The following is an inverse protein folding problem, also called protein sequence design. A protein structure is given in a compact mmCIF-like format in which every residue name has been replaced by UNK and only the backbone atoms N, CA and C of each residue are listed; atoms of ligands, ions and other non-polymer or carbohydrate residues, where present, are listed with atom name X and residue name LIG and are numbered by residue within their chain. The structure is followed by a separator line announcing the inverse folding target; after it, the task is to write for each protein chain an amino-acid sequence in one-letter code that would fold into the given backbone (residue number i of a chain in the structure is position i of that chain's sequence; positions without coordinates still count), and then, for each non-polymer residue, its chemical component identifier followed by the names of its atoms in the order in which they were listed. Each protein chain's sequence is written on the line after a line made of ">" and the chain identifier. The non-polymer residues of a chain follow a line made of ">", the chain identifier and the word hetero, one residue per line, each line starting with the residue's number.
data_IF_230846926554
#
_entry.id   IF_230846926554
#
_cell.length_a   1.000
_cell.length_b   1.000
_cell.length_c   1.000
_cell.angle_alpha   90.00
_cell.angle_beta   90.00
_cell.angle_gamma   90.00
#
_symmetry.space_group_name_H-M   'P 1'
#
loop_
_entity.id
_entity.type
_entity.pdbx_description
1 polymer ?
#
# COMPACT_ATOMS: atom_id res chain seq x y z
N UNK A 1 20.08 -9.06 -5.74
CA UNK A 1 19.90 -7.81 -5.43
C UNK A 1 19.08 -6.78 -4.96
N UNK A 2 19.56 -6.21 -3.48
CA UNK A 2 18.97 -5.74 -2.66
C UNK A 2 17.71 -4.98 -2.33
N UNK A 3 16.79 -5.12 -1.51
CA UNK A 3 15.43 -4.81 -1.63
C UNK A 3 15.27 -3.72 -1.46
N UNK A 4 14.92 -3.00 -2.21
CA UNK A 4 14.31 -1.64 -2.32
C UNK A 4 13.19 -1.21 -1.90
N UNK A 5 13.12 -0.35 -0.85
CA UNK A 5 11.94 0.72 -0.17
C UNK A 5 11.57 2.20 -0.65
N UNK A 6 10.90 2.34 -1.35
CA UNK A 6 10.43 3.79 -1.35
C UNK A 6 9.78 4.45 -0.30
N UNK A 7 9.91 5.20 0.28
CA UNK A 7 9.81 5.29 1.62
C UNK A 7 9.69 6.70 1.76
N UNK A 8 8.31 7.30 2.18
CA UNK A 8 8.20 8.73 2.93
C UNK A 8 9.07 9.37 3.75
N UNK A 9 8.96 10.57 4.32
CA UNK A 9 9.80 11.14 5.58
C UNK A 9 9.66 10.07 7.01
N UNK A 10 8.33 9.81 6.57
CA UNK A 10 7.83 9.43 7.77
C UNK A 10 7.99 7.79 8.46
N UNK A 11 7.88 7.37 7.07
CA UNK A 11 8.20 5.40 6.85
C UNK A 11 9.35 5.55 7.08
N UNK A 12 10.03 6.07 6.52
CA UNK A 12 11.49 6.49 7.25
C UNK A 12 11.97 6.29 8.98
N UNK A 13 11.17 6.73 9.18
CA UNK A 13 11.60 6.93 10.66
C UNK A 13 11.01 5.26 11.55
N UNK A 14 10.04 5.44 10.69
CA UNK A 14 9.27 3.80 11.39
C UNK A 14 10.46 2.64 10.80
N UNK A 15 10.80 2.66 9.42
CA UNK A 15 12.17 1.69 9.15
C UNK A 15 12.92 1.61 10.10
N UNK A 16 13.61 2.75 10.34
CA UNK A 16 14.63 3.09 11.16
C UNK A 16 14.60 2.08 12.79
N UNK A 17 13.52 1.87 13.09
CA UNK A 17 12.89 1.25 14.28
C UNK A 17 13.57 -0.44 14.26
N UNK A 18 13.42 -0.22 13.30
CA UNK A 18 12.88 -2.18 12.27
C UNK A 18 14.91 -2.75 13.03
N UNK A 19 14.39 -3.76 13.42
CA UNK A 19 16.45 -4.11 14.19
C UNK A 19 17.02 -4.33 12.57
N UNK A 20 18.24 -4.19 13.15
CA UNK A 20 19.35 -3.55 12.11
C UNK A 20 19.31 -4.93 11.21
N UNK A 21 19.43 -6.50 11.84
CA UNK A 21 19.57 -7.82 10.97
C UNK A 21 18.51 -7.85 9.89
N UNK A 22 17.03 -7.06 9.78
CA UNK A 22 16.22 -7.06 9.04
C UNK A 22 16.53 -6.14 8.00
N UNK A 23 17.49 -5.03 7.99
CA UNK A 23 17.82 -3.99 7.62
C UNK A 23 19.09 -4.32 6.59
N UNK A 24 19.84 -4.58 6.92
CA UNK A 24 21.49 -4.87 6.54
C UNK A 24 21.08 -5.14 4.83
N UNK A 25 20.24 -5.42 3.90
CA UNK A 25 19.98 -5.83 2.63
C UNK A 25 19.05 -5.15 2.15
N UNK A 26 18.89 -3.59 2.83
CA UNK A 26 17.55 -2.99 2.00
C UNK A 26 18.31 -1.36 1.85
N UNK A 27 17.84 -1.44 0.67
CA UNK A 27 17.96 0.08 -0.02
C UNK A 27 17.27 0.87 0.54
N UNK A 28 17.28 2.16 0.84
CA UNK A 28 15.81 3.11 1.00
C UNK A 28 15.69 4.19 -0.02
N UNK A 29 15.08 4.65 -1.25
CA UNK A 29 14.98 5.61 -1.87
C UNK A 29 13.49 6.46 -1.30
N UNK A 30 13.71 7.72 -1.16
CA UNK A 30 12.85 8.94 -0.79
C UNK A 30 11.55 8.47 -1.99
N UNK A 31 10.63 8.26 -1.32
CA UNK A 31 9.13 8.17 -1.97
C UNK A 31 9.26 10.33 -1.89
N UNK A 32 8.96 10.77 -3.05
CA UNK A 32 8.45 11.73 -3.36
C UNK A 32 7.08 12.51 -4.52
N UNK A 33 7.14 11.47 -4.73
CA UNK A 33 5.15 11.26 -5.70
C UNK A 33 4.60 11.93 -5.10
N UNK A 34 3.49 12.59 -5.79
CA UNK A 34 2.34 13.14 -5.28
C UNK A 34 1.33 12.80 -5.88
N UNK A 35 0.06 12.40 -5.27
CA UNK A 35 -0.83 11.81 -5.90
C UNK A 35 -2.52 12.75 -4.87
N UNK A 36 -2.74 13.70 -5.55
CA UNK A 36 -4.59 14.07 -5.18
C UNK A 36 -5.67 13.04 -5.05
N UNK A 37 -5.80 12.40 -4.60
CA UNK A 37 -6.98 11.10 -4.80
C UNK A 37 -8.35 12.30 -4.64
N UNK A 38 -9.44 12.03 -5.15
CA UNK A 38 -10.59 12.30 -4.86
C UNK A 38 -11.72 11.78 -4.61
N UNK A 39 -12.63 11.25 -4.04
CA UNK A 39 -13.65 10.32 -3.47
C UNK A 39 -13.96 10.07 -4.64
N UNK A 40 -14.35 10.71 -5.68
CA UNK A 40 -15.42 10.31 -6.67
C UNK A 40 -14.19 9.22 -7.67
N UNK A 41 -12.89 9.62 -7.89
CA UNK A 41 -11.78 9.02 -8.35
C UNK A 41 -11.82 7.64 -7.60
N UNK A 42 -11.40 7.71 -6.67
CA UNK A 42 -11.83 6.88 -5.90
C UNK A 42 -12.97 5.56 -5.58
N UNK A 43 -13.85 6.12 -5.59
CA UNK A 43 -15.36 5.29 -5.57
C UNK A 43 -15.29 4.57 -6.93
N UNK A 44 -14.66 5.44 -7.85
CA UNK A 44 -14.87 4.58 -9.14
C UNK A 44 -13.90 3.74 -9.61
N UNK A 45 -12.57 3.98 -8.65
CA UNK A 45 -11.76 2.18 -8.63
C UNK A 45 -12.44 1.25 -8.32
N UNK A 46 -12.66 1.36 -6.63
CA UNK A 46 -13.67 0.62 -5.65
C UNK A 46 -15.04 -0.08 -6.63
N UNK A 47 -15.73 0.82 -7.77
CA UNK A 47 -16.26 0.02 -8.67
C UNK A 47 -16.11 -0.56 -9.92
N UNK A 48 -14.70 -0.63 -10.35
CA UNK A 48 -13.89 -1.49 -11.19
C UNK A 48 -13.20 -2.64 -10.90
N UNK A 49 -13.24 -2.50 -9.38
CA UNK A 49 -12.00 -3.72 -8.84
C UNK A 49 -13.20 -4.92 -8.92
N UNK A 50 -12.77 -6.01 -9.52
CA UNK A 50 -12.93 -7.30 -9.38
C UNK A 50 -12.23 -8.44 -8.60
N UNK A 51 -13.13 -8.43 -7.11
CA UNK A 51 -11.73 -9.40 -6.50
C UNK A 51 -12.87 -10.33 -6.07
N UNK A 52 -12.11 -11.55 -6.79
CA UNK A 52 -12.69 -13.28 -6.46
C UNK A 52 -12.69 -13.44 -4.87
N UNK A 53 -11.99 -13.12 -4.23
CA UNK A 53 -11.96 -13.86 -2.59
C UNK A 53 -12.76 -13.12 -1.75
N UNK A 54 -13.72 -14.02 -1.06
CA UNK A 54 -14.86 -13.61 -0.23
C UNK A 54 -14.93 -12.57 0.89
N UNK A 55 -13.27 -12.81 1.82
CA UNK A 55 -12.85 -11.84 2.87
C UNK A 55 -12.39 -10.56 2.10
N UNK A 56 -11.53 -10.29 0.89
CA UNK A 56 -11.56 -9.03 0.21
C UNK A 56 -12.39 -8.80 -0.33
N UNK A 57 -13.74 -9.45 -0.85
CA UNK A 57 -14.85 -8.71 -1.19
C UNK A 57 -15.65 -7.72 0.05
N UNK A 58 -15.43 -8.54 1.25
CA UNK A 58 -16.18 -7.53 2.56
C UNK A 58 -15.23 -6.73 2.44
N UNK A 59 -14.00 -6.61 2.57
CA UNK A 59 -13.28 -5.30 3.33
C UNK A 59 -13.38 -4.44 2.23
N UNK A 60 -12.91 -4.37 0.35
CA UNK A 60 -13.30 -3.89 -0.47
C UNK A 60 -14.65 -2.99 -0.22
N UNK A 61 -15.75 -3.59 0.38
CA UNK A 61 -17.21 -2.47 -0.05
C UNK A 61 -16.90 -1.62 1.47
N UNK A 62 -15.99 -2.08 2.53
CA UNK A 62 -15.53 -0.90 3.81
C UNK A 62 -14.61 0.31 3.01
N UNK A 63 -13.32 -0.55 2.56
CA UNK A 63 -12.68 0.39 2.02
C UNK A 63 -12.77 1.62 1.25
N UNK A 64 -14.22 1.87 1.15
CA UNK A 64 -14.73 2.81 -0.04
C UNK A 64 -15.15 4.27 0.39
N UNK A 65 -15.75 3.95 1.86
CA UNK A 65 -15.46 5.06 3.11
C UNK A 65 -14.33 5.54 4.08
N UNK A 66 -13.44 4.61 4.16
CA UNK A 66 -12.24 4.87 4.37
C UNK A 66 -11.86 6.29 4.62
N UNK A 67 -11.53 7.34 5.68
CA UNK A 67 -10.64 8.38 5.44
C UNK A 67 -9.53 9.05 6.63
N UNK A 68 -9.27 7.58 7.55
CA UNK A 68 -8.60 6.98 8.70
C UNK A 68 -7.95 6.19 8.98
N UNK A 69 -6.51 6.28 8.98
CA UNK A 69 -5.85 5.04 9.67
C UNK A 69 -6.77 4.36 10.27
N UNK A 70 -7.38 4.31 11.67
CA UNK A 70 -8.07 3.37 12.65
C UNK A 70 -9.46 3.02 11.82
N UNK A 71 -10.02 3.41 10.98
CA UNK A 71 -11.13 2.81 9.89
C UNK A 71 -10.66 1.70 9.41
N UNK A 72 -9.32 2.17 8.34
CA UNK A 72 -8.80 1.37 8.02
C UNK A 72 -8.42 -0.03 8.65
N UNK A 73 -7.41 0.21 9.51
CA UNK A 73 -6.90 -1.14 10.64
C UNK A 73 -8.68 -2.30 10.84
N UNK A 74 -8.99 -1.18 11.32
CA UNK A 74 -10.88 -2.11 11.22
C UNK A 74 -11.44 -2.95 10.11
N UNK A 75 -11.11 -1.96 8.92
CA UNK A 75 -11.54 -2.47 7.77
C UNK A 75 -10.67 -3.94 7.56
N UNK A 76 -9.50 -4.08 7.73
CA UNK A 76 -8.66 -5.19 7.87
C UNK A 76 -8.34 -6.09 8.63
N UNK A 77 -9.20 -5.96 9.76
CA UNK A 77 -9.47 -6.88 10.78
C UNK A 77 -9.81 -8.04 10.02
N UNK A 78 -9.20 -9.11 10.36
CA UNK A 78 -9.69 -10.59 9.86
C UNK A 78 -8.84 -10.71 8.91
N UNK A 79 -8.68 -10.06 7.62
CA UNK A 79 -8.01 -9.91 6.41
C UNK A 79 -6.67 -10.73 6.59
N UNK A 80 -6.33 -11.52 6.09
CA UNK A 80 -4.79 -12.05 6.48
C UNK A 80 -4.15 -11.90 4.84
N UNK A 81 -3.54 -10.86 4.89
CA UNK A 81 -2.93 -10.59 3.57
C UNK A 81 -2.18 -11.24 3.03
N UNK A 82 -1.81 -11.76 3.78
CA UNK A 82 -0.56 -13.10 3.11
C UNK A 82 -1.06 -14.14 2.29
N UNK A 83 -2.36 -14.26 2.47
CA UNK A 83 -3.37 -15.26 1.78
C UNK A 83 -4.03 -15.08 0.76
N UNK A 84 -3.94 -13.60 0.22
CA UNK A 84 -4.46 -12.79 -0.73
C UNK A 84 -3.70 -13.37 -2.60
N UNK A 85 -4.50 -14.09 -3.18
CA UNK A 85 -3.94 -14.15 -4.52
C UNK A 85 -3.28 -13.29 -5.13
N UNK A 86 -2.34 -13.14 -5.35
CA UNK A 86 -1.53 -11.74 -6.37
C UNK A 86 -2.83 -11.27 -6.76
N UNK A 87 -3.47 -11.42 -8.07
CA UNK A 87 -4.72 -10.69 -8.18
C UNK A 87 -5.31 -10.03 -8.08
N UNK A 88 -6.05 -10.80 -6.87
CA UNK A 88 -6.90 -10.06 -6.02
C UNK A 88 -6.11 -9.09 -5.24
N UNK A 89 -4.99 -9.22 -4.60
CA UNK A 89 -3.82 -8.09 -3.65
C UNK A 89 -3.76 -6.71 -4.87
N UNK A 90 -3.34 -6.91 -6.16
CA UNK A 90 -3.14 -6.24 -7.34
C UNK A 90 -4.65 -5.31 -7.08
N UNK A 91 -5.86 -6.07 -7.51
CA UNK A 91 -7.01 -5.43 -7.49
C UNK A 91 -7.41 -4.56 -6.22
N UNK A 92 -7.01 -4.95 -5.08
CA UNK A 92 -6.93 -3.75 -3.80
C UNK A 92 -5.81 -3.07 -3.88
N UNK A 93 -5.15 -3.31 -4.16
CA UNK A 93 -3.89 -2.17 -4.41
C UNK A 93 -4.63 -0.98 -5.40
N UNK A 94 -5.12 -1.15 -6.92
CA UNK A 94 -5.76 -0.15 -7.62
C UNK A 94 -6.76 0.22 -6.75
N UNK A 95 -7.81 -0.12 -5.99
CA UNK A 95 -8.99 0.19 -5.51
C UNK A 95 -8.51 1.20 -4.36
N UNK A 96 -7.30 0.75 -3.51
CA UNK A 96 -7.17 1.95 -2.41
C UNK A 96 -6.50 3.01 -3.08
N UNK A 97 -5.60 2.97 -4.18
CA UNK A 97 -4.59 4.20 -4.71
C UNK A 97 -3.59 3.89 -3.59
N UNK A 98 -2.48 4.82 -4.21
CA UNK A 98 -1.57 5.18 -3.29
C UNK A 98 -1.23 5.73 -2.38
N UNK A 99 -2.72 6.43 -1.50
CA UNK A 99 -2.50 7.12 -0.23
C UNK A 99 -3.17 5.62 0.44
N UNK A 100 -4.26 4.58 0.14
CA UNK A 100 -4.52 3.51 0.83
C UNK A 100 -3.28 2.88 1.17
N UNK A 101 -2.39 2.50 0.20
CA UNK A 101 -1.09 1.40 0.12
C UNK A 101 -0.74 1.93 1.23
N UNK A 102 -0.12 3.66 1.05
CA UNK A 102 0.54 4.40 2.01
C UNK A 102 0.29 3.80 3.61
N UNK A 103 -1.47 3.50 3.78
CA UNK A 103 -1.59 3.41 5.02
C UNK A 103 -1.17 1.69 5.44
N UNK A 104 -1.16 0.75 4.24
CA UNK A 104 -1.07 -0.14 4.63
C UNK A 104 0.49 -0.46 5.15
N UNK A 105 1.29 -0.08 4.11
CA UNK A 105 2.97 -0.03 4.39
C UNK A 105 3.31 0.84 5.59
N UNK A 106 2.57 1.97 6.30
CA UNK A 106 2.59 2.70 7.49
C UNK A 106 2.45 1.44 8.45
N UNK A 107 1.47 0.65 8.45
CA UNK A 107 1.27 -0.24 9.42
C UNK A 107 1.56 -1.65 9.19
N UNK A 108 2.50 -2.34 8.27
CA UNK A 108 3.47 -3.72 8.12
C UNK A 108 4.56 -3.22 8.75
N UNK A 109 5.19 -1.59 8.48
CA UNK A 109 6.61 -1.59 9.19
C UNK A 109 6.51 -0.67 10.32
N UNK A 110 5.02 -1.09 10.92
CA UNK A 110 4.89 -0.50 12.35
C UNK A 110 5.15 -1.91 13.39
N UNK A 111 4.85 -3.13 12.48
CA UNK A 111 4.63 -4.40 12.96
C UNK A 111 6.32 -5.57 12.44
N UNK A 112 6.88 -5.11 11.92
CA UNK A 112 7.48 -5.48 11.08
C UNK A 112 8.54 -6.25 12.00
N UNK A 113 8.11 -7.32 11.62
CA UNK A 113 9.10 -8.55 12.98
C UNK A 113 9.86 -9.78 12.28
N UNK A 114 9.46 -10.15 10.81
CA UNK A 114 10.46 -11.09 10.20
C UNK A 114 10.58 -10.86 8.56
N UNK A 115 11.23 -11.27 7.79
CA UNK A 115 12.02 -11.15 6.66
C UNK A 115 10.51 -10.68 5.72
N UNK A 116 9.32 -12.10 6.14
CA UNK A 116 7.90 -12.25 5.16
C UNK A 116 7.46 -10.78 5.27
N UNK A 117 7.34 -9.85 6.28
CA UNK A 117 7.13 -8.36 6.62
C UNK A 117 8.09 -7.67 5.92
N UNK A 118 8.62 -7.40 5.76
CA UNK A 118 10.28 -6.86 5.10
C UNK A 118 9.81 -7.05 3.68
N UNK A 119 9.70 -8.11 2.97
CA UNK A 119 9.12 -8.57 1.79
C UNK A 119 7.74 -7.67 1.11
N UNK A 120 6.88 -8.03 2.18
CA UNK A 120 5.57 -6.98 2.42
C UNK A 120 5.67 -5.89 1.70
N UNK A 121 6.26 -5.30 2.63
CA UNK A 121 6.66 -3.51 3.35
C UNK A 121 7.12 -3.14 1.85
N UNK A 122 8.32 -4.16 1.36
CA UNK A 122 9.10 -3.80 0.15
C UNK A 122 7.94 -3.48 -1.52
N UNK A 123 7.47 -4.71 -1.35
CA UNK A 123 6.64 -4.77 -2.66
C UNK A 123 5.10 -3.98 -2.35
N UNK A 124 4.52 -3.52 -0.97
CA UNK A 124 3.70 -2.24 -1.32
C UNK A 124 4.36 -1.02 -1.83
N UNK A 125 5.47 -0.81 -1.02
CA UNK A 125 6.17 0.78 -1.58
C UNK A 125 6.67 0.76 -2.91
N UNK A 126 7.12 -0.26 -3.65
CA UNK A 126 7.10 -0.21 -5.21
C UNK A 126 5.84 -0.27 -5.52
N UNK A 127 5.15 -1.08 -5.54
CA UNK A 127 3.22 -0.65 -6.04
C UNK A 127 3.21 0.90 -6.15
N UNK A 128 2.90 1.19 -4.50
CA UNK A 128 2.77 2.73 -4.42
C UNK A 128 3.77 3.61 -5.40
N UNK A 129 5.54 3.09 -5.20
CA UNK A 129 5.70 4.11 -6.20
C UNK A 129 5.00 3.87 -8.20
N UNK A 130 4.93 2.49 -8.13
CA UNK A 130 4.69 2.76 -9.57
C UNK A 130 3.69 3.33 -9.92
N UNK A 131 2.86 3.30 -9.05
CA UNK A 131 0.97 4.03 -8.92
C UNK A 131 0.89 5.49 -9.54
N UNK A 132 2.26 6.08 -8.29
CA UNK A 132 2.44 7.81 -8.17
C UNK A 132 2.80 8.03 -9.46
N UNK A 133 3.89 7.59 -10.22
CA UNK A 133 5.01 7.36 -11.62
C UNK A 133 3.69 7.36 -12.28
N UNK A 134 3.31 6.55 -12.74
CA UNK A 134 1.82 6.52 -13.66
C UNK A 134 0.92 7.63 -13.93
N UNK A 135 0.67 7.96 -12.69
CA UNK A 135 -0.76 8.97 -12.49
C UNK A 135 -0.06 9.99 -12.71
N UNK A 136 1.42 10.28 -12.10
CA UNK A 136 2.35 11.71 -12.52
C UNK A 136 3.04 11.72 -14.22
N UNK A 137 2.90 10.83 -14.65
CA UNK A 137 3.56 10.92 -16.03
C UNK A 137 2.56 11.30 -17.12
N UNK A 138 1.48 11.66 -16.71
CA UNK A 138 0.21 12.10 -17.33
C UNK A 138 0.75 13.97 -17.50
N UNK A 139 1.00 14.09 -18.96
CA UNK A 139 1.24 15.50 -19.52
C UNK A 139 -0.15 15.75 -19.58
N UNK A 140 -0.77 16.89 -19.30
CA UNK A 140 -1.70 18.46 -19.78
C UNK A 140 -1.77 17.36 -21.60
N UNK A 141 -3.20 17.62 -21.34
CA UNK A 141 -3.74 17.33 -22.88
C UNK A 141 -5.01 18.47 -22.84
N UNK A 142 -4.70 19.41 -23.12
CA UNK A 142 -5.49 20.42 -23.46
C UNK A 142 -5.18 20.58 -24.85
#
# INVERSE_FOLDING_TARGET
>A
MPVIFYLTGDEQKLFSRIGSSLREECNVVPETGKFKDTPEARAMRFRLTRVHDPELKNAVSKFSDIRTEDEFNQALQGVDLGKINERDFIQLAFAIGPDGIGLILTEVLNNAKNEDHMILAASLSELRHELLESLSASPSSA
#
